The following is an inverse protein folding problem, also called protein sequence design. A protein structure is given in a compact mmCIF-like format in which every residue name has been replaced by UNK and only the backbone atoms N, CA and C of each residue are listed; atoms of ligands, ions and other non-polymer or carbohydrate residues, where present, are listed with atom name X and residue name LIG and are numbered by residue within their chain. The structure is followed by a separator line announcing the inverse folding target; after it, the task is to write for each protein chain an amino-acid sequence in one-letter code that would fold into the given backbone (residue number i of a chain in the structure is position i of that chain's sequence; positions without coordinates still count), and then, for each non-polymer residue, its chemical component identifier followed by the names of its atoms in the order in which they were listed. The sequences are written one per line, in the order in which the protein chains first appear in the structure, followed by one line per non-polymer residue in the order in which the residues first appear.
data_IF_096709309144
#
_entry.id   IF_096709309144
#
_cell.length_a   1.000
_cell.length_b   1.000
_cell.length_c   1.000
_cell.angle_alpha   90.00
_cell.angle_beta   90.00
_cell.angle_gamma   90.00
#
_symmetry.space_group_name_H-M   'P 1'
#
loop_
_entity.id
_entity.type
_entity.pdbx_description
1 polymer ?
#
# COMPACT_ATOMS: atom_id res chain seq x y z
N UNK A 1 -6.53 6.49 -15.24
CA UNK A 1 -5.70 6.88 -13.79
C UNK A 1 -6.36 7.10 -13.00
N UNK A 2 -6.48 5.52 -11.85
CA UNK A 2 -7.17 6.18 -10.05
C UNK A 2 -5.94 6.57 -9.51
N UNK A 3 -5.92 7.81 -9.12
CA UNK A 3 -4.92 7.80 -8.01
C UNK A 3 -5.84 7.74 -6.25
N UNK A 4 -5.25 6.75 -5.82
CA UNK A 4 -4.88 5.81 -4.47
C UNK A 4 -4.47 7.23 -3.51
N UNK A 5 -5.22 7.77 -3.10
CA UNK A 5 -4.48 8.85 -1.87
C UNK A 5 -4.48 7.78 -0.85
N UNK A 6 -3.38 7.96 -0.18
CA UNK A 6 -2.56 7.33 0.89
C UNK A 6 -2.08 8.33 2.12
N UNK A 7 -2.18 7.94 3.13
CA UNK A 7 -1.65 8.76 4.37
C UNK A 7 -0.39 8.05 4.45
N UNK A 8 0.79 8.71 4.89
CA UNK A 8 2.10 8.31 5.96
C UNK A 8 2.29 8.92 7.30
N UNK A 9 2.03 8.06 8.19
CA UNK A 9 2.29 8.32 9.47
C UNK A 9 3.76 7.60 9.74
N UNK A 10 4.01 8.55 10.51
CA UNK A 10 5.47 8.36 11.47
C UNK A 10 5.01 8.23 12.65
N UNK A 11 5.85 7.63 13.65
CA UNK A 11 5.31 6.79 14.69
C UNK A 11 7.21 6.21 15.42
N UNK A 12 7.35 6.43 16.59
CA UNK A 12 8.94 6.01 17.24
C UNK A 12 9.97 6.13 16.43
N UNK A 13 10.00 6.98 15.02
CA UNK A 13 10.92 7.18 13.85
C UNK A 13 10.85 5.75 12.55
N UNK A 14 10.00 5.44 12.67
CA UNK A 14 9.39 4.45 11.52
C UNK A 14 8.16 5.40 10.72
N UNK A 15 8.23 5.00 10.05
CA UNK A 15 7.04 5.41 9.22
C UNK A 15 6.41 4.15 8.25
N UNK A 16 4.67 4.48 8.64
CA UNK A 16 3.73 3.72 8.04
C UNK A 16 3.24 4.13 7.04
N UNK A 17 2.45 3.22 5.55
CA UNK A 17 1.56 3.73 4.56
C UNK A 17 0.61 3.06 5.27
N UNK A 18 -0.90 4.24 4.93
CA UNK A 18 -1.94 3.61 5.77
C UNK A 18 -2.86 4.07 4.62
N UNK A 19 -3.31 3.22 3.89
CA UNK A 19 -4.26 2.90 2.43
C UNK A 19 -5.81 3.51 3.36
N UNK A 20 -6.67 4.36 2.75
CA UNK A 20 -7.73 4.21 2.95
C UNK A 20 -8.50 3.65 2.01
N UNK A 21 -9.48 2.59 1.88
CA UNK A 21 -10.53 1.72 0.92
C UNK A 21 -12.09 2.14 1.32
N UNK A 22 -12.63 1.36 0.37
CA UNK A 22 -14.18 1.40 1.00
C UNK A 22 -14.76 1.06 1.73
N UNK A 23 -15.76 0.89 1.95
CA UNK A 23 -16.43 -0.38 2.65
C UNK A 23 -16.65 -1.68 2.33
N UNK A 24 -17.10 -1.46 0.93
CA UNK A 24 -16.73 -2.77 0.12
C UNK A 24 -15.49 -3.52 0.00
N UNK A 25 -14.45 -3.19 0.54
CA UNK A 25 -13.79 -3.86 0.96
C UNK A 25 -14.01 -5.27 2.23
N UNK A 26 -15.29 -4.50 2.93
CA UNK A 26 -15.81 -5.63 4.11
C UNK A 26 -16.13 -6.63 3.52
N UNK A 27 -17.26 -6.41 2.33
CA UNK A 27 -17.91 -7.35 1.64
C UNK A 27 -17.13 -8.82 0.88
N UNK A 28 -15.48 -8.27 0.73
CA UNK A 28 -14.55 -9.18 0.09
C UNK A 28 -13.84 -10.14 1.21
N UNK A 29 -13.81 -11.38 0.85
CA UNK A 29 -12.95 -12.31 1.29
C UNK A 29 -11.49 -12.18 1.73
N UNK A 30 -11.23 -12.56 2.94
CA UNK A 30 -9.90 -12.26 4.08
C UNK A 30 -9.01 -12.84 3.02
N UNK A 31 -9.23 -13.77 1.78
CA UNK A 31 -7.75 -14.04 1.18
C UNK A 31 -7.71 -12.62 -0.18
N UNK A 32 -9.16 -12.39 -0.37
CA UNK A 32 -9.10 -11.38 -1.25
C UNK A 32 -8.22 -9.96 -0.61
N UNK A 33 -8.72 -9.63 0.71
CA UNK A 33 -8.13 -8.53 1.26
C UNK A 33 -6.67 -8.92 1.30
N UNK A 34 -6.47 -9.47 1.75
CA UNK A 34 -4.15 -10.15 2.11
C UNK A 34 -4.05 -9.86 0.32
N UNK A 35 -4.39 -10.19 -1.01
CA UNK A 35 -4.10 -10.32 -2.01
C UNK A 35 -3.93 -8.50 -2.53
N UNK A 36 -4.98 -7.83 -2.27
CA UNK A 36 -4.92 -6.76 -2.33
C UNK A 36 -4.04 -5.73 -1.42
N UNK A 37 -3.71 -6.40 0.05
CA UNK A 37 -2.84 -5.51 0.94
C UNK A 37 -1.29 -5.99 0.16
N UNK A 38 -1.07 -7.65 -0.62
CA UNK A 38 0.25 -7.67 -1.12
C UNK A 38 0.31 -6.51 -2.50
N UNK A 39 -0.18 -6.40 -3.11
CA UNK A 39 -0.72 -5.50 -4.46
C UNK A 39 0.01 -4.28 -4.10
N UNK A 40 -0.45 -3.39 -3.16
CA UNK A 40 -0.55 -2.36 -2.32
C UNK A 40 1.10 -2.50 -1.81
N UNK A 41 0.94 -3.36 -0.99
CA UNK A 41 2.87 -3.62 -0.52
C UNK A 41 3.93 -4.14 -1.80
N UNK A 42 3.40 -4.28 -2.97
CA UNK A 42 4.36 -4.04 -3.88
C UNK A 42 4.33 -2.71 -4.82
N UNK A 43 3.30 -2.01 -4.54
CA UNK A 43 3.34 -0.43 -5.69
C UNK A 43 3.87 0.25 -4.52
N UNK A 44 4.04 0.04 -3.27
CA UNK A 44 5.22 1.08 -2.38
C UNK A 44 6.37 0.56 -2.62
N UNK A 45 6.65 -0.85 -2.73
CA UNK A 45 8.34 -1.11 -2.72
C UNK A 45 8.60 -0.58 -4.00
N UNK A 46 7.51 -0.14 -5.29
CA UNK A 46 7.88 0.13 -6.76
C UNK A 46 8.56 1.71 -6.30
N UNK A 47 7.80 2.42 -5.78
CA UNK A 47 7.86 3.56 -5.44
C UNK A 47 8.81 4.04 -4.59
N UNK A 48 9.89 3.06 -4.00
CA UNK A 48 11.08 3.80 -3.36
C UNK A 48 10.62 3.63 -2.28
N UNK A 49 9.13 2.67 -0.98
CA UNK A 49 9.04 2.68 -0.36
C UNK A 49 8.88 1.31 0.18
N UNK A 50 10.37 0.61 -0.28
CA UNK A 50 10.55 -0.71 -0.10
C UNK A 50 10.83 -1.09 1.45
N UNK A 51 10.45 -0.12 2.21
CA UNK A 51 11.04 -0.95 3.82
C UNK A 51 9.96 -0.03 4.36
N UNK A 52 9.07 0.23 3.73
CA UNK A 52 7.47 1.08 4.75
C UNK A 52 6.71 -0.21 5.18
N UNK A 53 6.28 -0.44 6.08
CA UNK A 53 4.88 -1.15 6.25
C UNK A 53 3.74 -0.54 5.71
N UNK A 54 3.18 -1.43 5.09
CA UNK A 54 1.48 -1.01 4.69
C UNK A 54 0.38 -1.37 5.36
N UNK A 55 -1.10 -0.42 6.24
CA UNK A 55 -1.88 -1.08 6.62
C UNK A 55 -2.96 -0.16 5.92
N UNK A 56 -3.83 -1.50 5.46
CA UNK A 56 -5.00 -0.73 5.04
C UNK A 56 -6.25 -0.44 5.87
N UNK A 57 -7.14 0.30 6.05
CA UNK A 57 -8.15 0.83 6.37
C UNK A 57 -9.79 1.04 5.98
N UNK A 58 -10.65 0.64 6.52
CA UNK A 58 -11.98 1.11 5.98
C UNK A 58 -12.76 1.25 6.94
N UNK A 59 -13.97 1.89 6.88
CA UNK A 59 -15.34 2.40 7.30
C UNK A 59 -16.36 1.65 7.11
N UNK A 60 -16.98 0.52 8.10
CA UNK A 60 -18.59 0.14 8.07
C UNK A 60 -19.30 0.67 9.33
N UNK A 61 -20.51 1.08 8.94
CA UNK A 61 -21.44 1.16 9.75
C UNK A 61 -21.08 2.07 10.96
N UNK A 62 -20.16 3.48 10.88
CA UNK A 62 -19.36 4.29 11.99
C UNK A 62 -18.07 3.43 12.42
N UNK A 63 -17.76 2.18 12.71
CA UNK A 63 -16.44 1.55 12.78
C UNK A 63 -15.52 1.46 12.08
N UNK A 64 -14.30 1.77 12.80
CA UNK A 64 -13.17 1.75 11.68
C UNK A 64 -12.60 0.56 12.00
N UNK A 65 -12.44 -0.24 10.65
CA UNK A 65 -11.74 -1.37 10.30
C UNK A 65 -10.44 -1.08 9.94
N UNK A 66 -8.87 -1.84 10.81
CA UNK A 66 -7.58 -2.27 10.04
C UNK A 66 -7.21 -3.32 9.76
N UNK A 67 -6.40 -2.88 8.51
CA UNK A 67 -5.36 -4.46 8.82
C UNK A 67 -4.27 -3.66 8.44
N UNK A 68 -3.34 -4.25 9.54
CA UNK A 68 -2.15 -3.99 9.80
C UNK A 68 -1.28 -4.84 10.37
N UNK A 69 0.34 -4.71 10.52
CA UNK A 69 1.06 -5.82 11.39
C UNK A 69 0.55 -5.16 12.78
N UNK A 70 0.81 -6.17 13.60
CA UNK A 70 0.90 -6.00 15.53
C UNK A 70 1.37 -4.90 16.21
N UNK A 71 2.92 -4.00 15.57
CA UNK A 71 3.11 -2.95 16.27
C UNK A 71 2.43 -2.39 15.71
N UNK A 72 1.73 -1.79 14.62
CA UNK A 72 1.12 -0.66 14.02
C UNK A 72 -0.74 -0.60 14.75
N UNK A 73 -0.98 -1.76 14.88
CA UNK A 73 -2.50 -2.00 15.52
C UNK A 73 -2.73 -0.91 16.57
N UNK A 74 -2.96 -1.16 17.44
CA UNK A 74 -3.10 -0.41 18.39
C UNK A 74 -2.74 1.47 18.23
N UNK A 75 -1.70 1.68 17.48
CA UNK A 75 -1.84 2.97 17.10
C UNK A 75 -2.62 2.99 15.88
N UNK A 76 -3.23 2.63 15.16
CA UNK A 76 -3.58 3.18 14.28
C UNK A 76 -5.53 2.87 14.58
N UNK A 77 -6.04 1.48 15.35
CA UNK A 77 -7.03 1.60 16.18
C UNK A 77 -7.30 3.47 17.39
N UNK A 78 -5.97 3.43 17.42
CA UNK A 78 -6.10 5.02 18.40
C UNK A 78 -6.96 6.48 17.09
N UNK A 79 -6.53 6.09 16.16
CA UNK A 79 -7.15 7.08 15.18
C UNK A 79 -8.14 7.04 14.58
N UNK A 80 -8.70 8.29 14.36
CA UNK A 80 -10.21 8.16 14.12
C UNK A 80 -9.92 8.21 12.65
N UNK A 81 -11.42 7.93 12.03
CA UNK A 81 -11.37 8.30 10.61
C UNK A 81 -10.98 9.35 9.95
N UNK A 82 -11.39 11.02 10.72
CA UNK A 82 -11.17 11.82 10.53
C UNK A 82 -9.91 12.07 10.19
N UNK A 83 -8.98 12.08 11.42
CA UNK A 83 -7.24 11.75 11.40
C UNK A 83 -6.86 11.45 10.28
N UNK A 84 -7.60 10.20 9.69
CA UNK A 84 -7.02 9.65 8.31
C UNK A 84 -7.51 10.22 7.19
N UNK A 85 -8.48 10.98 6.84
CA UNK A 85 -8.55 11.79 5.83
C UNK A 85 -8.21 12.94 5.95
N UNK A 86 -7.68 13.58 7.07
CA UNK A 86 -6.89 14.75 7.08
C UNK A 86 -5.51 14.61 6.46
N UNK A 87 -5.00 13.70 7.12
CA UNK A 87 -3.68 13.09 6.77
C UNK A 87 -3.29 12.89 5.36
N UNK A 88 -4.58 12.50 4.26
CA UNK A 88 -4.24 11.99 2.88
C UNK A 88 -3.10 12.97 2.40
N UNK A 89 -1.74 12.49 2.49
CA UNK A 89 -1.00 13.48 2.21
C UNK A 89 -0.32 13.36 0.90
N UNK A 90 -0.54 12.07 0.24
CA UNK A 90 0.29 11.75 -1.33
C UNK A 90 -1.27 11.15 -1.72
N UNK A 91 -0.81 11.44 -2.90
CA UNK A 91 -1.44 10.11 -4.40
C UNK A 91 -0.49 9.33 -4.26
N UNK A 92 -0.78 8.01 -4.14
CA UNK A 92 0.27 7.05 -5.03
C UNK A 92 0.11 7.07 -6.24
N UNK A 93 1.19 7.04 -7.68
CA UNK A 93 0.59 7.15 -9.02
C UNK A 93 1.60 5.53 -9.27
N UNK A 94 0.02 4.55 -9.17
CA UNK A 94 0.38 3.57 -9.40
C UNK A 94 0.17 3.49 -11.08
N UNK A 95 2.32 3.25 -11.33
CA UNK A 95 2.40 3.37 -12.54
C UNK A 95 2.42 1.84 -12.87
N UNK A 96 1.13 1.70 -13.38
CA UNK A 96 1.44 0.28 -14.28
C UNK A 96 2.70 0.31 -15.26
N UNK A 97 3.24 -0.36 -14.51
CA UNK A 97 4.72 -0.79 -15.38
C UNK A 97 4.16 -1.52 -16.56
N UNK A 98 3.88 -1.37 -17.82
CA UNK A 98 3.84 -1.98 -19.16
C UNK A 98 5.29 -2.60 -19.25
N UNK A 99 5.05 -3.74 -19.48
CA UNK A 99 6.48 -4.65 -19.71
C UNK A 99 6.78 -4.11 -21.18
N UNK A 100 8.03 -3.70 -21.38
CA UNK A 100 8.90 -3.55 -22.19
C UNK A 100 10.30 -4.28 -21.88
N UNK A 101 10.59 -5.39 -22.82
CA UNK A 101 11.75 -6.24 -22.41
C UNK A 101 12.68 -5.66 -21.86
N UNK A 102 13.40 -6.21 -20.99
CA UNK A 102 14.62 -6.69 -20.77
C UNK A 102 14.97 -7.88 -21.26
N UNK A 103 15.54 -7.95 -22.06
CA UNK A 103 15.96 -9.57 -22.72
C UNK A 103 17.79 -9.13 -22.71
N UNK A 104 18.00 -9.46 -21.59
CA UNK A 104 19.24 -10.02 -20.98
C UNK A 104 20.26 -10.74 -22.07
N UNK A 105 21.01 -10.48 -22.10
CA UNK A 105 22.37 -11.60 -22.59
C UNK A 105 23.25 -11.79 -23.67
N UNK A 106 23.80 -10.91 -23.76
CA UNK A 106 25.00 -12.40 -24.24
C UNK A 106 25.49 -12.94 -25.35
N UNK A 107 25.87 -12.81 -26.50
CA UNK A 107 27.12 -13.56 -26.87
C UNK A 107 28.18 -13.33 -27.12
N UNK A 108 29.30 -14.25 -27.12
CA UNK A 108 30.60 -13.98 -27.31
C UNK A 108 31.11 -14.41 -27.95
N UNK A 109 32.62 -13.73 -28.43
CA UNK A 109 33.32 -13.93 -29.32
C UNK A 109 33.19 -14.50 -31.03
N UNK A 110 34.35 -14.55 -31.77
CA UNK A 110 35.09 -13.50 -32.79
C UNK A 110 34.92 -14.73 -33.92
N UNK A 111 35.37 -14.27 -34.97
CA UNK A 111 35.96 -14.83 -36.63
C UNK A 111 35.46 -14.10 -37.28
N UNK A 112 36.35 -13.29 -38.99
CA UNK A 112 37.86 -13.45 -39.13
C UNK A 112 37.78 -12.33 -39.85
#
# INVERSE_FOLDING_TARGET
MYKTRIAIFSHQGRKIIVVPLDCSFEARPPWQRNDALKRIQKSATKSGLANTPVAVVWKVGGKLHCLAPDEWHEFLLSLTWNVIIENLSLALACHEESKTGHIDREGSHPDD
#
